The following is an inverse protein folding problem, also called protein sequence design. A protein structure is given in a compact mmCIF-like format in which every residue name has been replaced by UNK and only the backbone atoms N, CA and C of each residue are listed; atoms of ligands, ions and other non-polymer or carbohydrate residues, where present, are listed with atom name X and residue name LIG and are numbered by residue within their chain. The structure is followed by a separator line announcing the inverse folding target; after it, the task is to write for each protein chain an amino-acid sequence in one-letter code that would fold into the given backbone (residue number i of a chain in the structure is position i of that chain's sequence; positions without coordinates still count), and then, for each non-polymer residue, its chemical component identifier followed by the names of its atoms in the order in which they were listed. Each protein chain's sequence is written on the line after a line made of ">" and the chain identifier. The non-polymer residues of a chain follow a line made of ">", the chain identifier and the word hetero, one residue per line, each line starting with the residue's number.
data_IF_639684995728
#
_entry.id   IF_639684995728
#
_cell.length_a   1.000
_cell.length_b   1.000
_cell.length_c   1.000
_cell.angle_alpha   90.00
_cell.angle_beta   90.00
_cell.angle_gamma   90.00
#
_symmetry.space_group_name_H-M   'P 1'
#
loop_
_entity.id
_entity.type
_entity.pdbx_description
1 polymer ?
#
# COMPACT_ATOMS: atom_id res chain seq x y z
N UNK A 1 -33.05 -72.79 13.92
CA UNK A 1 -33.30 -71.53 14.61
C UNK A 1 -33.02 -69.41 13.97
N UNK A 2 -33.95 -69.71 13.62
CA UNK A 2 -34.05 -68.38 12.74
C UNK A 2 -34.47 -66.88 13.73
N UNK A 3 -33.13 -65.92 14.17
CA UNK A 3 -34.37 -64.76 14.80
C UNK A 3 -34.69 -63.58 13.97
N UNK A 4 -35.59 -63.62 13.56
CA UNK A 4 -35.70 -62.52 12.57
C UNK A 4 -35.44 -61.12 13.18
N UNK A 5 -35.34 -60.14 12.66
CA UNK A 5 -35.15 -59.04 13.38
C UNK A 5 -35.94 -57.94 12.93
N UNK A 6 -36.60 -57.02 13.63
CA UNK A 6 -37.94 -56.31 13.54
C UNK A 6 -37.40 -55.27 12.88
N UNK A 7 -37.92 -54.56 11.82
CA UNK A 7 -37.62 -53.87 10.46
C UNK A 7 -38.18 -52.03 11.33
N UNK A 8 -38.54 -52.26 13.00
CA UNK A 8 -39.17 -51.00 12.84
C UNK A 8 -38.40 -49.59 13.75
N UNK A 9 -36.92 -50.31 14.04
CA UNK A 9 -36.03 -49.26 14.41
C UNK A 9 -35.04 -48.18 13.84
N UNK A 10 -34.98 -48.42 12.17
CA UNK A 10 -34.01 -47.89 11.35
C UNK A 10 -34.71 -46.67 11.23
N UNK A 11 -36.05 -45.89 11.11
CA UNK A 11 -36.75 -44.94 10.32
C UNK A 11 -36.49 -43.64 10.93
N UNK A 12 -35.81 -43.83 12.58
CA UNK A 12 -35.96 -42.14 13.21
C UNK A 12 -34.75 -41.57 13.13
N UNK A 13 -33.38 -41.71 12.46
CA UNK A 13 -32.29 -41.44 12.88
C UNK A 13 -31.86 -40.82 11.79
N UNK A 14 -32.52 -40.37 10.28
CA UNK A 14 -31.88 -40.33 9.26
C UNK A 14 -32.32 -38.65 8.99
N UNK A 15 -33.14 -37.59 9.65
CA UNK A 15 -33.59 -36.87 9.12
C UNK A 15 -33.13 -35.50 10.10
N UNK A 16 -32.87 -35.79 11.25
CA UNK A 16 -32.10 -34.79 12.36
C UNK A 16 -30.41 -34.46 11.52
N UNK A 17 -29.80 -35.25 11.28
CA UNK A 17 -28.67 -35.06 11.25
C UNK A 17 -28.11 -34.62 9.57
N UNK A 18 -28.70 -34.55 8.58
CA UNK A 18 -29.08 -33.44 7.50
C UNK A 18 -28.80 -31.97 7.42
N UNK A 19 -29.65 -31.45 8.71
CA UNK A 19 -30.22 -30.49 8.70
C UNK A 19 -28.73 -29.64 9.97
N UNK A 20 -28.34 -30.56 10.69
CA UNK A 20 -27.37 -30.21 10.98
C UNK A 20 -26.29 -30.15 10.30
N UNK A 21 -25.61 -30.79 9.91
CA UNK A 21 -24.32 -30.98 8.85
C UNK A 21 -25.11 -29.90 8.45
N UNK A 22 -25.60 -29.01 7.11
CA UNK A 22 -25.94 -28.31 6.26
C UNK A 22 -25.76 -26.84 6.65
N UNK A 23 -26.34 -26.34 7.99
CA UNK A 23 -26.20 -25.60 8.93
C UNK A 23 -24.80 -24.99 9.38
N UNK A 24 -24.44 -26.33 9.50
CA UNK A 24 -22.51 -26.16 10.04
C UNK A 24 -21.71 -25.73 9.15
N UNK A 25 -22.15 -25.97 7.65
CA UNK A 25 -21.17 -26.31 6.32
C UNK A 25 -21.38 -24.31 6.08
N UNK A 26 -22.93 -23.88 6.45
CA UNK A 26 -23.13 -22.28 5.91
C UNK A 26 -22.69 -21.86 6.97
N UNK A 27 -22.41 -21.84 8.04
CA UNK A 27 -22.16 -20.95 9.21
C UNK A 27 -20.84 -20.99 9.29
N UNK A 28 -19.82 -21.79 8.72
CA UNK A 28 -17.93 -21.29 8.23
C UNK A 28 -17.90 -20.73 6.80
N UNK A 29 -18.92 -20.74 6.02
CA UNK A 29 -18.47 -19.91 4.89
C UNK A 29 -18.44 -18.46 5.14
N UNK A 30 -19.56 -18.41 6.11
CA UNK A 30 -19.57 -16.74 6.65
C UNK A 30 -18.85 -16.37 7.43
N UNK A 31 -17.74 -17.05 8.20
CA UNK A 31 -17.11 -16.29 8.96
C UNK A 31 -15.36 -16.23 7.77
N UNK A 32 -15.15 -16.68 7.26
CA UNK A 32 -14.02 -16.24 6.27
C UNK A 32 -13.90 -14.91 5.85
N UNK A 33 -14.47 -14.29 5.50
CA UNK A 33 -14.30 -13.06 5.04
C UNK A 33 -14.13 -11.74 6.25
N UNK A 34 -13.79 -12.42 7.89
CA UNK A 34 -13.46 -11.11 8.27
C UNK A 34 -11.85 -11.03 8.43
N UNK A 35 -11.18 -11.85 8.27
CA UNK A 35 -9.58 -11.77 8.56
C UNK A 35 -8.90 -10.96 7.34
N UNK A 36 -9.33 -10.09 6.47
CA UNK A 36 -8.91 -9.83 5.12
C UNK A 36 -8.92 -7.55 5.18
N UNK A 37 -9.59 -7.49 6.72
CA UNK A 37 -9.87 -5.96 7.19
C UNK A 37 -9.25 -5.29 8.19
N UNK A 38 -8.04 -6.02 8.48
CA UNK A 38 -7.02 -5.67 9.66
C UNK A 38 -5.92 -5.25 9.30
N UNK A 39 -5.50 -4.61 8.17
CA UNK A 39 -3.99 -3.97 8.42
C UNK A 39 -4.55 -2.79 9.68
N UNK A 40 -3.31 -2.70 9.91
CA UNK A 40 -3.03 -1.45 11.54
C UNK A 40 -3.52 -0.22 10.57
N UNK A 41 -3.99 -0.03 11.58
CA UNK A 41 -5.16 1.41 11.29
C UNK A 41 -3.97 2.26 12.12
N UNK A 42 -3.49 3.42 10.97
CA UNK A 42 -2.78 4.88 11.30
C UNK A 42 -4.14 4.89 12.14
N UNK A 43 -3.36 5.38 13.52
CA UNK A 43 -4.09 6.24 14.70
C UNK A 43 -4.66 7.31 14.40
N UNK A 44 -5.39 8.16 14.90
CA UNK A 44 -6.41 9.11 15.55
C UNK A 44 -5.37 10.28 15.36
N UNK A 45 -3.92 10.88 15.13
CA UNK A 45 -3.02 11.43 15.77
C UNK A 45 -2.36 12.50 15.25
N UNK A 46 -2.14 12.59 13.97
CA UNK A 46 -1.22 13.54 13.69
C UNK A 46 -1.83 14.23 12.43
N UNK A 47 -1.95 16.12 12.92
CA UNK A 47 -2.32 16.73 12.11
C UNK A 47 -0.71 16.84 11.10
N UNK A 48 -0.97 16.33 10.03
CA UNK A 48 -0.22 16.36 8.96
C UNK A 48 0.06 14.80 8.02
N UNK A 49 -0.86 14.34 8.49
CA UNK A 49 -0.71 12.48 7.94
C UNK A 49 -1.99 12.49 6.14
N UNK A 50 -1.41 11.64 5.29
CA UNK A 50 -1.62 11.89 4.36
C UNK A 50 -2.22 10.15 3.92
N UNK A 51 -2.90 10.05 2.93
CA UNK A 51 -3.19 8.59 1.91
C UNK A 51 -3.46 8.58 0.79
N UNK A 52 -2.75 7.93 -0.08
CA UNK A 52 -2.84 8.02 -1.60
C UNK A 52 -2.14 7.01 -2.00
N UNK A 53 -3.89 6.12 -2.76
CA UNK A 53 -3.88 5.35 -3.97
C UNK A 53 -3.03 6.11 -5.62
N UNK A 54 -2.92 4.72 -6.21
CA UNK A 54 -2.38 5.19 -7.14
C UNK A 54 -1.48 3.99 -8.05
N UNK A 55 -1.06 4.17 -9.20
CA UNK A 55 -0.28 3.33 -10.17
C UNK A 55 1.40 3.63 -9.95
N UNK A 56 2.23 2.59 -9.94
CA UNK A 56 4.02 3.38 -10.14
C UNK A 56 4.32 1.95 -11.06
N UNK A 57 5.75 2.54 -11.64
CA UNK A 57 6.34 1.72 -12.53
C UNK A 57 7.80 2.26 -12.03
N UNK A 58 8.89 1.36 -11.93
CA UNK A 58 9.89 1.49 -11.78
C UNK A 58 10.65 0.42 -12.85
N UNK A 59 11.70 1.19 -13.29
CA UNK A 59 12.93 0.46 -14.50
C UNK A 59 13.88 0.91 -13.65
N UNK A 60 15.15 -0.04 -13.76
CA UNK A 60 16.48 0.00 -13.36
C UNK A 60 17.27 -1.07 -14.33
N UNK A 61 18.06 -0.17 -15.11
CA UNK A 61 18.82 -0.48 -16.55
C UNK A 61 17.61 -1.34 -17.20
N UNK A 62 17.85 -2.43 -17.65
CA UNK A 62 16.73 -3.13 -18.13
C UNK A 62 15.66 -3.98 -17.47
N UNK A 63 15.55 -4.06 -16.43
CA UNK A 63 14.70 -4.35 -15.58
C UNK A 63 13.79 -3.59 -15.15
N UNK A 64 12.27 -3.71 -14.94
CA UNK A 64 11.74 -2.94 -14.20
C UNK A 64 10.19 -3.96 -14.34
N UNK A 65 9.22 -2.90 -13.32
CA UNK A 65 8.10 -3.82 -12.75
C UNK A 65 7.02 -2.38 -12.75
N UNK A 66 5.84 -2.57 -12.97
CA UNK A 66 4.72 -2.32 -12.16
C UNK A 66 3.99 -2.45 -11.34
N UNK A 67 3.26 -1.82 -10.44
CA UNK A 67 2.44 -1.83 -9.35
C UNK A 67 1.29 -0.98 -8.74
N UNK A 68 -0.01 -1.41 -8.47
CA UNK A 68 -0.51 -0.68 -7.85
C UNK A 68 -0.14 -0.21 -6.30
N UNK A 69 -0.08 1.19 -5.90
CA UNK A 69 0.08 1.23 -4.49
C UNK A 69 -0.87 2.14 -4.01
N UNK A 70 -0.45 1.67 -2.22
CA UNK A 70 -1.27 2.71 -1.23
C UNK A 70 -0.57 3.09 -0.49
N UNK A 71 -0.42 3.94 -0.12
CA UNK A 71 0.60 4.78 0.93
C UNK A 71 0.47 5.42 2.30
N UNK A 72 0.04 5.07 2.92
CA UNK A 72 -0.52 5.87 3.89
C UNK A 72 0.77 6.45 4.84
N UNK A 73 1.34 8.00 5.36
CA UNK A 73 1.81 8.63 5.89
C UNK A 73 1.00 9.33 7.21
N UNK A 74 1.99 9.05 8.23
CA UNK A 74 1.43 9.78 9.64
C UNK A 74 3.21 10.02 10.37
N UNK A 75 2.84 11.12 11.02
CA UNK A 75 4.45 12.05 11.17
C UNK A 75 5.66 10.50 11.75
N UNK A 76 4.86 9.39 12.48
CA UNK A 76 6.33 8.47 13.01
C UNK A 76 5.97 7.05 12.10
N UNK A 77 5.00 7.08 11.20
CA UNK A 77 4.54 5.99 10.28
C UNK A 77 4.67 5.87 9.06
N UNK A 78 5.43 5.11 8.12
CA UNK A 78 4.70 5.36 6.78
C UNK A 78 4.28 3.38 6.63
N UNK A 79 3.53 3.50 5.92
CA UNK A 79 3.11 2.16 5.29
C UNK A 79 2.76 2.01 3.70
N UNK A 80 3.33 1.48 3.27
CA UNK A 80 3.10 1.26 1.78
C UNK A 80 3.03 -0.22 0.96
N UNK A 81 1.78 -0.25 0.79
CA UNK A 81 1.47 -1.44 0.29
C UNK A 81 1.25 -1.54 -1.24
N UNK A 82 2.06 -2.38 -1.70
CA UNK A 82 2.38 -3.20 -3.20
C UNK A 82 1.53 -4.63 -3.64
N UNK A 83 1.00 -3.85 -4.57
CA UNK A 83 0.42 -5.48 -5.59
C UNK A 83 0.48 -5.17 -6.86
N UNK A 84 0.18 -6.49 -7.60
CA UNK A 84 0.33 -6.19 -9.26
C UNK A 84 -0.88 -5.68 -10.06
N UNK A 85 -1.31 -5.86 -10.91
CA UNK A 85 -1.95 -5.11 -12.22
C UNK A 85 -3.37 -6.06 -11.51
N UNK A 86 -3.53 -7.02 -10.91
CA UNK A 86 -4.24 -8.30 -11.17
C UNK A 86 -4.67 -9.12 -9.75
N UNK A 87 -4.21 -8.08 -8.89
CA UNK A 87 -4.15 -8.12 -7.05
C UNK A 87 -2.99 -9.01 -7.15
N UNK A 88 -2.26 -9.69 -7.57
CA UNK A 88 -1.51 -10.77 -7.11
C UNK A 88 -0.19 -10.49 -6.53
N UNK A 89 0.81 -10.71 -5.15
CA UNK A 89 2.12 -10.52 -5.02
C UNK A 89 1.92 -9.65 -4.12
N UNK A 90 1.38 -9.08 -3.13
CA UNK A 90 0.97 -8.17 -2.38
C UNK A 90 2.47 -8.63 -1.28
N UNK A 91 3.14 -7.07 -1.13
CA UNK A 91 3.74 -6.51 -0.19
C UNK A 91 4.07 -5.53 0.39
N UNK A 92 4.30 -5.43 1.86
CA UNK A 92 3.86 -4.21 2.39
C UNK A 92 5.18 -3.93 2.97
N UNK A 93 5.08 -2.66 3.22
CA UNK A 93 6.54 -2.12 3.80
C UNK A 93 6.02 -0.94 5.19
N UNK A 94 6.14 -0.93 6.22
CA UNK A 94 6.42 -0.46 7.35
C UNK A 94 7.64 0.29 7.56
N UNK A 95 7.60 1.07 7.60
CA UNK A 95 8.36 2.62 8.60
C UNK A 95 7.90 2.78 9.89
N UNK A 96 8.45 2.19 10.89
CA UNK A 96 7.58 3.16 12.44
C UNK A 96 8.69 3.41 13.26
N UNK A 97 8.97 4.59 13.59
CA UNK A 97 9.79 4.88 15.01
C UNK A 97 11.33 4.15 14.55
N UNK A 98 11.59 4.05 12.94
CA UNK A 98 13.06 3.90 12.55
C UNK A 98 13.19 2.62 12.36
N UNK A 99 11.63 1.65 12.53
CA UNK A 99 12.07 0.81 12.47
C UNK A 99 11.10 -0.13 11.28
N UNK A 100 12.08 -0.80 9.89
CA UNK A 100 11.56 -1.02 9.17
C UNK A 100 11.27 -2.34 8.83
N UNK A 101 9.98 -3.03 8.66
CA UNK A 101 9.64 -4.40 8.43
C UNK A 101 9.07 -4.34 6.92
N UNK A 102 9.56 -5.47 6.57
CA UNK A 102 8.60 -5.73 4.80
C UNK A 102 8.30 -7.14 5.25
N UNK A 103 7.00 -7.31 4.71
CA UNK A 103 6.22 -8.71 4.07
C UNK A 103 6.22 -8.53 2.74
N UNK A 104 6.59 -9.78 2.62
CA UNK A 104 6.86 -10.26 0.73
C UNK A 104 5.59 -11.22 0.21
N UNK A 105 5.57 -11.21 -0.77
CA UNK A 105 4.36 -11.59 -1.79
C UNK A 105 3.77 -12.99 -1.10
N UNK A 106 4.99 -13.33 -0.65
CA UNK A 106 5.25 -15.20 -0.13
C UNK A 106 4.81 -15.13 1.65
N UNK A 107 4.57 -14.39 2.04
CA UNK A 107 4.29 -14.23 3.55
C UNK A 107 5.88 -13.95 4.26
N UNK A 108 6.67 -13.65 3.89
CA UNK A 108 8.15 -13.88 4.89
C UNK A 108 8.18 -12.11 4.95
N UNK A 109 8.56 -12.07 6.56
CA UNK A 109 8.59 -11.09 7.43
C UNK A 109 10.08 -11.16 7.46
N UNK A 110 11.00 -9.51 6.87
CA UNK A 110 11.85 -9.24 7.33
C UNK A 110 11.59 -7.95 8.38
N UNK A 111 13.11 -7.90 8.61
CA UNK A 111 13.40 -6.60 9.36
C UNK A 111 14.46 -6.24 9.42
N UNK A 112 14.11 -4.78 9.09
CA UNK A 112 16.01 -3.42 8.91
C UNK A 112 15.71 -2.47 9.97
N UNK A 113 17.09 -2.29 10.33
CA UNK A 113 17.17 -1.04 10.82
C UNK A 113 17.79 0.32 10.29
N UNK A 114 18.21 -0.03 9.00
CA UNK A 114 18.16 1.05 7.93
C UNK A 114 17.43 1.07 6.58
N UNK A 115 16.92 2.39 6.64
CA UNK A 115 15.94 2.18 5.37
C UNK A 115 17.03 1.57 4.23
N UNK A 116 17.90 2.72 3.98
CA UNK A 116 18.64 2.62 2.48
C UNK A 116 18.95 0.88 2.38
N UNK A 117 19.56 0.16 2.95
CA UNK A 117 19.71 -1.19 3.16
C UNK A 117 18.01 -2.13 2.75
N UNK A 118 17.31 -1.84 3.31
CA UNK A 118 16.21 -2.34 2.84
C UNK A 118 15.41 -2.31 1.40
N UNK A 119 16.00 -0.76 1.36
CA UNK A 119 15.63 -0.16 -0.32
C UNK A 119 16.23 -1.05 -1.42
N UNK A 120 17.65 -1.20 -0.74
CA UNK A 120 18.47 -1.55 -1.47
C UNK A 120 18.45 -3.26 -1.97
N UNK A 121 17.90 -3.89 -0.89
CA UNK A 121 17.87 -5.38 -0.73
C UNK A 121 16.70 -5.46 -1.79
N UNK A 122 15.33 -5.03 -1.53
CA UNK A 122 13.64 -5.04 -2.31
C UNK A 122 13.86 -4.63 -3.91
N UNK A 123 14.38 -3.24 -3.62
CA UNK A 123 13.82 -2.27 -4.93
C UNK A 123 15.47 -2.21 -6.19
N UNK A 124 16.49 -2.37 -5.32
CA UNK A 124 17.56 -2.57 -6.55
C UNK A 124 18.79 -1.63 -6.09
N UNK A 125 18.09 -0.19 -5.65
CA UNK A 125 18.46 0.93 -5.25
C UNK A 125 17.47 1.74 -4.35
N UNK A 126 18.56 2.94 -3.55
CA UNK A 126 18.15 3.48 -2.50
C UNK A 126 17.16 4.32 -2.67
N UNK A 127 16.05 5.07 -2.04
CA UNK A 127 15.17 5.85 -2.31
C UNK A 127 14.55 6.60 -0.93
N UNK A 128 15.21 8.02 -1.21
CA UNK A 128 15.38 9.00 0.39
C UNK A 128 13.65 9.19 0.75
N UNK A 129 13.20 7.96 1.72
CA UNK A 129 11.85 8.03 2.24
C UNK A 129 11.07 9.22 2.93
N UNK A 130 12.23 9.92 3.80
CA UNK A 130 12.04 11.47 4.05
C UNK A 130 11.53 12.45 2.74
N UNK A 131 12.28 12.23 2.20
CA UNK A 131 11.83 13.33 1.26
C UNK A 131 10.72 12.57 0.06
N UNK A 132 10.64 11.31 0.11
CA UNK A 132 9.44 11.16 -1.11
C UNK A 132 7.93 11.58 -0.37
N UNK A 133 7.64 11.66 1.05
CA UNK A 133 6.60 11.98 1.58
C UNK A 133 6.45 13.88 1.16
N UNK A 134 7.32 14.02 0.95
CA UNK A 134 7.37 15.89 0.54
C UNK A 134 6.85 15.73 -1.17
N UNK A 135 7.86 15.07 -2.20
CA UNK A 135 7.88 14.95 -3.29
C UNK A 135 6.59 14.41 -3.88
N UNK A 136 5.85 13.49 -3.52
CA UNK A 136 4.76 13.04 -3.93
C UNK A 136 3.82 13.91 -3.74
N UNK A 137 3.62 14.94 -2.65
CA UNK A 137 2.88 16.29 -2.94
C UNK A 137 3.38 17.19 -3.82
N UNK A 138 4.41 17.09 -4.76
CA UNK A 138 4.77 18.14 -5.38
C UNK A 138 5.37 19.48 -5.05
N UNK A 139 6.38 18.83 -3.83
CA UNK A 139 6.71 19.92 -2.68
C UNK A 139 8.19 20.14 -2.51
N UNK A 140 8.83 20.18 -2.03
CA UNK A 140 10.29 20.54 -1.65
C UNK A 140 10.67 20.01 -0.30
N UNK A 141 11.60 18.42 -0.28
CA UNK A 141 11.93 18.52 0.66
C UNK A 141 12.54 19.14 1.85
N UNK A 142 12.17 19.73 3.35
CA UNK A 142 13.16 20.18 4.01
C UNK A 142 14.33 20.12 4.52
N UNK A 143 15.70 21.09 4.52
CA UNK A 143 16.79 20.35 4.88
C UNK A 143 17.44 19.79 4.29
N UNK A 144 17.15 20.20 2.81
CA UNK A 144 18.26 19.31 1.38
C UNK A 144 18.48 20.60 0.57
N UNK A 145 19.54 20.66 -0.13
CA UNK A 145 19.65 21.38 -0.69
C UNK A 145 18.85 21.16 -2.47
N UNK A 146 18.36 22.57 -2.63
CA UNK A 146 17.90 22.27 -3.78
C UNK A 146 18.75 22.85 -4.81
N UNK A 147 18.76 22.18 -6.34
CA UNK A 147 19.83 22.27 -7.01
C UNK A 147 19.01 23.39 -8.13
N UNK A 148 17.88 22.50 -8.66
CA UNK A 148 16.84 23.48 -9.28
C UNK A 148 15.63 23.37 -8.90
N UNK A 149 14.45 24.05 -9.17
CA UNK A 149 13.65 24.32 -9.17
C UNK A 149 12.84 25.12 -9.84
N UNK A 150 11.80 24.52 -10.44
CA UNK A 150 10.71 25.39 -11.84
C UNK A 150 9.57 25.17 -11.64
N UNK A 151 8.68 26.94 -10.92
CA UNK A 151 7.05 26.23 -11.48
C UNK A 151 6.28 26.69 -12.41
N UNK A 152 4.93 26.44 -12.25
CA UNK A 152 4.28 27.50 -13.62
C UNK A 152 4.03 28.34 -13.04
N UNK A 153 3.14 29.35 -13.81
CA UNK A 153 2.31 30.19 -13.42
C UNK A 153 1.01 30.58 -12.58
N UNK A 154 0.65 29.14 -12.08
CA UNK A 154 0.04 28.77 -10.97
C UNK A 154 0.74 28.93 -9.67
N UNK A 155 2.28 28.46 -9.56
CA UNK A 155 3.18 27.90 -8.89
C UNK A 155 3.16 26.56 -7.97
N UNK A 156 2.82 25.58 -9.20
CA UNK A 156 2.94 24.19 -8.87
C UNK A 156 4.20 23.64 -9.84
N UNK A 157 5.06 23.39 -9.01
CA UNK A 157 6.08 22.49 -9.45
C UNK A 157 6.25 21.74 -10.34
N UNK A 158 7.02 22.32 -11.20
CA UNK A 158 6.88 21.48 -12.63
C UNK A 158 8.72 20.67 -12.52
N UNK A 159 9.58 20.75 -12.04
CA UNK A 159 10.74 20.24 -11.98
C UNK A 159 11.48 20.47 -10.72
N UNK A 160 12.07 19.89 -9.89
CA UNK A 160 13.09 19.81 -8.97
C UNK A 160 13.94 18.94 -8.67
N UNK A 161 15.59 19.32 -9.20
CA UNK A 161 16.82 18.58 -8.57
C UNK A 161 17.20 18.56 -7.38
N UNK A 162 17.05 17.34 -6.52
CA UNK A 162 17.43 17.11 -5.18
C UNK A 162 17.93 15.91 -5.01
N UNK A 163 18.68 16.06 -3.93
CA UNK A 163 19.11 14.58 -3.67
C UNK A 163 19.63 13.37 -4.44
N UNK A 164 20.06 14.21 -5.75
CA UNK A 164 20.61 13.89 -6.86
C UNK A 164 19.46 12.72 -7.78
N UNK A 165 18.03 13.36 -7.08
CA UNK A 165 17.31 13.08 -8.04
C UNK A 165 16.65 14.22 -8.62
N UNK A 166 16.12 13.81 -10.29
CA UNK A 166 15.58 15.11 -10.73
C UNK A 166 14.11 14.45 -11.25
N UNK A 167 13.19 15.25 -11.11
CA UNK A 167 11.68 14.95 -10.34
C UNK A 167 10.99 16.25 -11.55
N UNK A 168 9.91 15.40 -12.22
CA UNK A 168 9.20 16.57 -13.72
C UNK A 168 7.65 15.86 -13.24
N UNK A 169 7.06 17.11 -12.56
CA UNK A 169 5.65 16.88 -12.22
C UNK A 169 4.46 17.18 -13.69
N UNK A 170 3.62 16.60 -13.08
CA UNK A 170 2.30 17.26 -14.40
C UNK A 170 1.04 16.66 -13.90
N UNK A 171 0.15 17.21 -14.43
CA UNK A 171 -1.41 16.71 -14.32
C UNK A 171 -1.98 17.15 -13.34
N UNK A 172 -1.51 18.20 -12.48
CA UNK A 172 -1.66 19.15 -11.08
C UNK A 172 -3.15 18.89 -11.32
N UNK A 173 -3.97 18.39 -10.06
CA UNK A 173 -5.06 18.31 -10.03
C UNK A 173 -5.49 19.12 -8.25
N UNK A 174 -6.65 19.41 -8.19
CA UNK A 174 -7.53 20.14 -6.63
C UNK A 174 -7.85 18.69 -6.24
N UNK A 175 -7.37 18.46 -4.77
CA UNK A 175 -7.88 17.65 -3.99
C UNK A 175 -9.58 18.08 -3.25
N UNK A 176 -10.52 17.15 -2.59
CA UNK A 176 -11.76 17.71 -2.12
C UNK A 176 -11.10 18.55 -0.83
N UNK A 177 -9.88 18.58 -0.25
CA UNK A 177 -9.46 19.11 0.77
C UNK A 177 -9.05 20.30 -0.04
N UNK A 178 -8.88 20.67 -1.09
CA UNK A 178 -8.42 22.02 -1.75
C UNK A 178 -6.97 22.32 -2.09
N UNK A 179 -6.19 21.12 -1.34
CA UNK A 179 -4.90 20.70 -2.06
C UNK A 179 -4.67 20.72 -3.08
N UNK A 180 -3.47 21.09 -3.51
CA UNK A 180 -3.27 20.36 -5.30
C UNK A 180 -2.11 19.72 -5.40
N UNK A 181 -2.44 19.16 -6.24
CA UNK A 181 -1.16 17.86 -6.15
C UNK A 181 -1.22 17.20 -7.27
N UNK A 182 0.39 16.67 -7.49
CA UNK A 182 0.43 16.44 -9.05
C UNK A 182 -0.03 15.16 -9.25
N UNK A 183 -0.85 14.44 -10.57
CA UNK A 183 -1.38 13.47 -10.88
C UNK A 183 0.06 12.80 -11.94
N UNK A 184 0.48 12.97 -11.93
CA UNK A 184 2.27 12.22 -12.54
C UNK A 184 3.13 12.81 -12.14
N UNK A 185 4.30 11.66 -11.73
CA UNK A 185 5.35 12.00 -11.14
C UNK A 185 6.73 11.16 -11.99
N UNK A 186 7.65 11.87 -12.27
CA UNK A 186 9.00 10.80 -12.98
C UNK A 186 10.01 11.18 -12.47
N UNK A 187 10.54 10.84 -11.11
CA UNK A 187 11.77 10.40 -10.67
C UNK A 187 12.93 9.60 -11.28
N UNK A 188 14.17 10.58 -11.82
CA UNK A 188 15.13 10.38 -12.14
C UNK A 188 16.52 10.38 -11.60
N UNK A 189 17.07 8.78 -11.41
CA UNK A 189 18.68 9.49 -10.54
C UNK A 189 19.25 7.73 -11.24
N UNK A 190 20.39 8.49 -11.72
CA UNK A 190 21.27 6.96 -12.62
C UNK A 190 20.34 6.80 -13.79
N UNK A 191 20.36 5.35 -13.94
CA UNK A 191 19.76 3.96 -14.44
C UNK A 191 18.65 4.21 -14.04
N UNK A 192 17.79 4.67 -13.19
CA UNK A 192 16.72 4.25 -11.89
C UNK A 192 15.56 5.47 -12.59
N UNK A 193 14.70 4.89 -13.05
CA UNK A 193 13.28 5.59 -13.49
C UNK A 193 12.37 5.12 -12.41
N UNK A 194 11.74 5.98 -11.84
CA UNK A 194 10.18 5.76 -11.42
C UNK A 194 9.15 6.65 -12.00
N UNK A 195 8.04 6.06 -12.26
CA UNK A 195 6.93 7.17 -12.46
C UNK A 195 5.55 6.77 -11.28
N UNK A 196 5.26 7.42 -11.10
CA UNK A 196 4.03 7.36 -10.34
C UNK A 196 2.99 8.23 -11.05
N UNK A 197 1.79 7.69 -10.45
CA UNK A 197 0.42 8.27 -10.71
C UNK A 197 -0.49 8.08 -10.01
N UNK A 198 -0.58 8.84 -8.77
CA UNK A 198 -1.64 9.35 -7.98
C UNK A 198 -2.66 9.62 -8.40
N UNK A 199 -3.96 8.61 -7.99
CA UNK A 199 -5.09 8.91 -8.28
C UNK A 199 -6.14 9.56 -7.22
N UNK A 200 -5.92 8.59 -6.16
CA UNK A 200 -6.84 9.19 -4.74
C UNK A 200 -5.97 9.26 -3.82
N UNK A 201 -6.62 10.59 -2.70
CA UNK A 201 -5.90 11.36 -1.72
C UNK A 201 -6.77 11.57 -0.88
N UNK A 202 -5.92 11.14 0.40
CA UNK A 202 -7.02 11.50 1.63
C UNK A 202 -5.62 12.51 2.69
N UNK A 203 -6.38 13.32 2.97
CA UNK A 203 -5.63 14.54 3.89
C UNK A 203 -6.33 14.42 5.44
N UNK A 204 -5.25 14.26 6.27
CA UNK A 204 -5.90 14.81 8.03
C UNK A 204 -5.45 13.50 8.50
N UNK A 205 -5.98 13.62 10.13
CA UNK A 205 -4.97 12.95 11.34
C UNK A 205 -5.93 11.25 11.07
N UNK A 206 -6.57 10.85 10.05
CA UNK A 206 -6.66 9.59 9.69
C UNK A 206 -7.38 9.24 8.32
N UNK A 207 -5.93 9.60 7.52
CA UNK A 207 -5.67 9.69 6.56
C UNK A 207 -6.15 8.02 5.68
N UNK A 208 -7.12 7.30 6.48
CA UNK A 208 -7.27 6.12 6.04
C UNK A 208 -8.45 5.58 4.92
N UNK A 209 -7.97 4.90 3.61
CA UNK A 209 -9.13 4.75 2.77
C UNK A 209 -9.84 3.49 3.45
N UNK A 210 -11.45 3.58 3.45
CA UNK A 210 -11.94 2.92 3.66
C UNK A 210 -12.18 1.82 2.56
N UNK A 211 -11.37 0.58 3.21
CA UNK A 211 -11.40 -0.47 2.34
C UNK A 211 -12.63 -0.74 1.26
N UNK A 212 -11.77 0.04 -0.27
CA UNK A 212 -12.93 -0.58 -1.02
C UNK A 212 -13.07 -2.52 -1.67
#
# INVERSE_FOLDING_TARGET
>A
MQRTANPFFLKVFSSGCRHIAVCVVVAVTLAGCAWFQSGPKIGPADAGGFAVKGRMAVRHGDDGFSSNFLWQHAPNRDEIDLWGPIGQGHSRFVDADGQISVTAANGDVFHENDVDAAMQRWLGFSLPIDALTHWVRGERAPGYAVATATADASGDLMVLDQLAWRLEYSDYRATPGGARVPGRIVATSGDVKVTLLPSDWSFGPAAAFDTL
#
